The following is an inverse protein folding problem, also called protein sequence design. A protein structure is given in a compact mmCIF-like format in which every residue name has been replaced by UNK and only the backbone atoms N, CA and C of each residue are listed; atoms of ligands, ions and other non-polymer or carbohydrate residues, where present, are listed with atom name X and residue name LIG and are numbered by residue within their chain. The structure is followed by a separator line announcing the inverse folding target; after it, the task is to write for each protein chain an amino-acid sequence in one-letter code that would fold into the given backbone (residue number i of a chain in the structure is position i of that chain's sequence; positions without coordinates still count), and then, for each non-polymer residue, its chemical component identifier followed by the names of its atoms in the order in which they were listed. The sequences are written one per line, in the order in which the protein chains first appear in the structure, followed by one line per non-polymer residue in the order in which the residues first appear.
data_IF_245781772350
#
_entry.id   IF_245781772350
#
_cell.length_a   1.000
_cell.length_b   1.000
_cell.length_c   1.000
_cell.angle_alpha   90.00
_cell.angle_beta   90.00
_cell.angle_gamma   90.00
#
_symmetry.space_group_name_H-M   'P 1'
#
loop_
_entity.id
_entity.type
_entity.pdbx_description
1 polymer ?
#
# COMPACT_ATOMS: atom_id res chain seq x y z
N UNK A 1 12.03 14.08 9.23
CA UNK A 1 10.66 13.39 9.83
C UNK A 1 9.91 14.53 10.73
N UNK A 2 10.91 14.97 11.93
CA UNK A 2 9.73 15.62 13.21
C UNK A 2 8.57 16.87 12.63
N UNK A 3 9.32 17.24 11.69
CA UNK A 3 8.87 18.53 11.17
C UNK A 3 7.17 18.53 10.88
N UNK A 4 7.19 17.24 10.44
CA UNK A 4 5.84 17.32 8.80
C UNK A 4 4.64 16.83 10.11
N UNK A 5 5.50 15.50 11.24
CA UNK A 5 4.13 15.09 12.43
C UNK A 5 3.48 16.21 12.91
N UNK A 6 4.03 17.61 13.23
CA UNK A 6 3.49 18.41 13.91
C UNK A 6 2.84 19.60 12.94
N UNK A 7 3.29 19.56 11.93
CA UNK A 7 2.42 20.48 11.15
C UNK A 7 0.62 19.49 10.68
N UNK A 8 0.49 18.33 10.45
CA UNK A 8 -0.16 17.79 10.04
C UNK A 8 -1.62 17.58 11.16
N UNK A 9 -0.91 17.48 12.21
CA UNK A 9 -2.12 16.85 13.76
C UNK A 9 -2.66 15.53 13.54
N UNK A 10 -1.79 14.67 12.61
CA UNK A 10 -2.35 13.30 12.46
C UNK A 10 -1.91 12.70 13.46
N UNK A 11 -3.24 11.70 14.01
CA UNK A 11 -3.04 11.27 15.15
C UNK A 11 -2.55 9.45 14.64
N UNK A 12 -1.21 9.63 14.41
CA UNK A 12 -0.91 7.76 13.69
C UNK A 12 -0.78 7.16 14.60
N UNK A 13 -1.36 7.03 16.24
CA UNK A 13 -1.83 6.21 16.67
C UNK A 13 -2.98 5.33 16.69
N UNK A 14 -3.80 6.57 16.61
CA UNK A 14 -5.55 6.24 15.72
C UNK A 14 -5.08 5.65 14.32
N UNK A 15 -3.87 5.55 13.60
CA UNK A 15 -3.75 4.77 12.06
C UNK A 15 -3.39 3.40 12.39
N UNK A 16 -2.92 3.55 13.53
CA UNK A 16 -2.17 1.82 14.50
C UNK A 16 -2.81 0.99 14.83
N UNK A 17 -4.15 1.47 15.94
CA UNK A 17 -5.10 1.02 16.47
C UNK A 17 -6.12 0.83 15.18
N UNK A 18 -6.21 1.26 13.91
CA UNK A 18 -7.15 0.17 12.88
C UNK A 18 -6.19 -0.04 12.05
N UNK A 19 -4.96 -0.32 11.97
CA UNK A 19 -3.88 -1.44 11.29
C UNK A 19 -4.49 -2.80 11.76
N UNK A 20 -4.08 -2.57 13.16
CA UNK A 20 -4.33 -3.68 14.15
C UNK A 20 -5.21 -4.92 13.78
N UNK A 21 -6.32 -4.30 13.75
CA UNK A 21 -7.63 -5.62 13.16
C UNK A 21 -7.15 -5.47 11.54
N UNK A 22 -6.38 -5.35 10.96
CA UNK A 22 -6.46 -5.51 9.76
C UNK A 22 -5.53 -6.33 9.41
N UNK A 23 -4.44 -6.46 10.41
CA UNK A 23 -3.23 -7.27 10.46
C UNK A 23 -3.91 -8.35 10.99
N UNK A 24 -4.36 -8.49 12.09
CA UNK A 24 -5.00 -9.77 12.84
C UNK A 24 -5.89 -10.42 11.72
N UNK A 25 -6.57 -9.72 11.47
CA UNK A 25 -8.31 -10.77 11.10
C UNK A 25 -8.32 -10.21 9.69
N UNK A 26 -7.71 -9.31 8.84
CA UNK A 26 -7.86 -8.79 7.59
C UNK A 26 -9.25 -8.76 6.92
N UNK A 27 -10.37 -8.24 8.03
CA UNK A 27 -11.67 -8.46 7.84
C UNK A 27 -11.92 -7.02 6.44
N UNK A 28 -13.01 -7.27 5.57
CA UNK A 28 -13.53 -6.55 5.13
C UNK A 28 -13.88 -5.27 5.54
N UNK A 29 -14.70 -5.12 6.88
CA UNK A 29 -14.59 -4.06 7.10
C UNK A 29 -13.76 -3.15 7.93
N UNK A 30 -12.52 -4.12 8.55
CA UNK A 30 -11.74 -3.51 8.85
C UNK A 30 -11.03 -2.71 7.94
N UNK A 31 -10.86 -3.21 6.93
CA UNK A 31 -10.32 -2.85 5.53
C UNK A 31 -10.96 -1.79 4.84
N UNK A 32 -12.13 -1.87 5.25
CA UNK A 32 -13.12 -0.44 5.01
C UNK A 32 -13.60 0.95 6.01
N UNK A 33 -13.05 0.48 6.86
CA UNK A 33 -12.86 1.76 8.25
C UNK A 33 -11.08 2.38 8.10
N UNK A 34 -10.17 1.35 7.83
CA UNK A 34 -8.66 1.86 7.61
C UNK A 34 -9.38 2.56 6.46
N UNK A 35 -9.40 2.24 5.00
CA UNK A 35 -9.80 3.37 4.00
C UNK A 35 -10.55 4.69 4.31
N UNK A 36 -12.08 4.62 5.13
CA UNK A 36 -12.72 5.85 5.24
C UNK A 36 -12.05 6.68 5.96
N UNK A 37 -11.05 6.31 7.07
CA UNK A 37 -10.34 6.95 7.86
C UNK A 37 -9.29 7.70 7.48
N UNK A 38 -8.40 7.50 6.14
CA UNK A 38 -7.77 7.55 5.21
C UNK A 38 -8.20 8.40 4.67
N UNK A 39 -9.40 8.66 3.89
CA UNK A 39 -9.91 9.63 3.83
C UNK A 39 -10.72 10.55 4.59
N UNK A 40 -11.10 10.90 5.08
CA UNK A 40 -11.52 11.52 6.03
C UNK A 40 -10.14 12.28 6.55
N UNK A 41 -9.29 11.90 6.81
CA UNK A 41 -7.74 12.13 7.18
C UNK A 41 -7.20 13.19 6.20
N UNK A 42 -7.44 12.14 5.01
CA UNK A 42 -6.91 13.14 3.35
C UNK A 42 -6.95 14.73 3.25
N UNK A 43 -7.09 15.70 4.18
CA UNK A 43 -7.12 16.99 4.49
C UNK A 43 -6.26 17.83 3.32
N UNK A 44 -4.98 17.32 3.46
CA UNK A 44 -3.81 17.92 2.71
C UNK A 44 -3.06 16.90 1.67
N UNK A 45 -2.21 17.39 0.66
CA UNK A 45 -1.09 16.30 0.32
C UNK A 45 -0.49 15.79 1.54
N UNK A 46 0.00 16.70 2.31
CA UNK A 46 0.90 16.31 3.19
C UNK A 46 0.40 14.96 3.94
N UNK A 47 -0.55 14.93 4.29
CA UNK A 47 -1.87 14.16 5.09
C UNK A 47 -1.35 12.79 4.34
N UNK A 48 -1.79 13.03 3.51
CA UNK A 48 -1.56 11.58 2.14
C UNK A 48 -0.50 11.10 2.25
N UNK A 49 0.69 12.28 1.91
CA UNK A 49 1.83 11.65 2.06
C UNK A 49 2.35 10.81 3.51
N UNK A 50 2.15 11.60 4.54
CA UNK A 50 2.31 10.63 5.47
C UNK A 50 2.03 9.19 6.25
N UNK A 51 0.36 9.43 5.87
CA UNK A 51 -0.19 8.32 5.75
C UNK A 51 0.46 6.73 5.11
N UNK A 52 0.65 7.22 3.41
CA UNK A 52 0.84 6.09 2.40
C UNK A 52 2.67 5.80 3.09
N UNK A 53 3.89 6.75 3.67
CA UNK A 53 4.83 6.41 3.79
C UNK A 53 4.99 5.93 5.19
N UNK A 54 3.77 5.77 6.23
CA UNK A 54 3.60 5.02 7.10
C UNK A 54 3.27 3.68 7.20
N UNK A 55 2.38 3.14 5.81
CA UNK A 55 2.05 2.00 5.60
C UNK A 55 3.08 1.53 5.10
N UNK A 56 4.18 2.10 4.22
CA UNK A 56 5.53 1.59 3.20
C UNK A 56 6.49 1.01 4.68
N UNK A 57 6.43 1.77 5.56
CA UNK A 57 7.55 1.60 7.12
C UNK A 57 6.90 0.74 7.71
N UNK A 58 5.78 0.32 7.65
CA UNK A 58 5.58 -0.96 8.53
C UNK A 58 5.68 -2.08 7.39
N UNK A 59 5.55 -2.39 6.21
CA UNK A 59 5.23 -2.98 5.43
C UNK A 59 7.33 -3.40 5.11
N UNK A 60 7.89 -2.07 4.70
CA UNK A 60 9.17 -2.59 4.54
C UNK A 60 10.39 -2.78 5.62
N UNK A 61 9.60 -3.37 7.10
CA UNK A 61 10.69 -3.27 8.24
C UNK A 61 10.67 -4.29 8.08
N UNK A 62 11.96 -4.86 8.30
CA UNK A 62 12.54 -6.09 8.64
C UNK A 62 12.21 -7.08 9.02
N UNK A 63 10.82 -7.07 10.16
CA UNK A 63 10.27 -7.68 10.81
C UNK A 63 8.95 -7.95 10.59
N UNK A 64 8.74 -7.49 9.49
CA UNK A 64 7.25 -7.80 9.00
C UNK A 64 6.98 -9.08 8.38
N UNK A 65 5.70 -9.51 9.48
CA UNK A 65 5.36 -10.93 9.04
C UNK A 65 4.51 -10.87 7.59
N UNK A 66 4.59 -12.26 6.86
CA UNK A 66 3.79 -11.99 5.38
C UNK A 66 3.01 -11.75 5.62
N UNK A 67 2.00 -12.28 6.25
CA UNK A 67 0.34 -11.85 6.56
C UNK A 67 -0.31 -10.00 6.32
N UNK A 68 1.17 -9.70 7.47
CA UNK A 68 1.08 -8.10 7.94
C UNK A 68 1.04 -7.22 5.98
N UNK A 69 2.04 -7.97 5.66
CA UNK A 69 2.39 -7.57 4.07
C UNK A 69 1.26 -7.78 3.05
N UNK A 70 0.66 -8.82 3.40
CA UNK A 70 -0.95 -9.11 2.58
C UNK A 70 -1.85 -8.40 2.78
N UNK A 71 -2.11 -8.43 3.81
CA UNK A 71 -3.47 -7.11 5.18
C UNK A 71 -3.53 -5.99 4.39
N UNK A 72 -1.94 -5.51 4.47
CA UNK A 72 -1.61 -3.71 3.98
C UNK A 72 -1.56 -3.71 2.73
N UNK A 73 -1.13 -4.42 2.19
CA UNK A 73 -1.33 -4.67 0.48
C UNK A 73 -3.07 -4.51 -0.15
N UNK A 74 -4.06 -5.32 0.58
CA UNK A 74 -5.26 -5.55 0.36
C UNK A 74 -5.66 -4.01 0.41
N UNK A 75 -5.32 -3.50 1.79
CA UNK A 75 -5.71 -2.12 2.13
C UNK A 75 -5.73 -0.92 1.23
N UNK A 76 -4.22 -0.78 0.49
CA UNK A 76 -3.87 -0.31 -0.54
C UNK A 76 -4.00 -0.10 -1.47
N UNK A 77 -4.58 -1.41 -2.16
CA UNK A 77 -5.38 -1.85 -3.08
C UNK A 77 -6.61 -1.30 -3.70
N UNK A 78 -7.44 -1.68 -2.20
CA UNK A 78 -8.88 -1.19 -1.93
C UNK A 78 -9.02 0.62 -2.53
N UNK A 79 -8.15 1.16 -1.18
CA UNK A 79 -7.95 2.84 -1.16
C UNK A 79 -7.76 3.61 -2.42
N UNK A 80 -6.35 2.62 -3.13
CA UNK A 80 -6.46 3.22 -4.58
C UNK A 80 -7.27 2.69 -5.63
N UNK A 81 -8.25 1.88 -5.39
CA UNK A 81 -9.59 1.84 -6.20
C UNK A 81 -10.37 2.90 -6.41
N UNK A 82 -10.45 3.17 -4.66
CA UNK A 82 -11.36 4.13 -4.37
C UNK A 82 -10.89 5.49 -4.68
N UNK A 83 -9.89 5.70 -4.54
CA UNK A 83 -9.09 6.94 -4.62
C UNK A 83 -9.40 7.40 -6.79
N UNK A 84 -9.18 6.19 -7.23
CA UNK A 84 -9.44 6.52 -8.95
C UNK A 84 -11.09 6.16 -8.54
N UNK A 85 -11.81 6.54 -7.98
CA UNK A 85 -13.58 6.49 -8.37
C UNK A 85 -14.07 7.25 -7.67
N UNK A 86 -13.54 7.82 -6.41
CA UNK A 86 -13.73 9.40 -5.92
C UNK A 86 -12.63 10.51 -6.66
N UNK A 87 -12.31 10.28 -7.49
CA UNK A 87 -11.02 11.66 -8.00
C UNK A 87 -10.24 11.96 -6.86
N UNK A 88 -10.10 11.46 -6.10
CA UNK A 88 -8.80 11.85 -5.23
C UNK A 88 -7.56 11.80 -5.61
N UNK A 89 -7.18 12.89 -5.81
CA UNK A 89 -5.99 12.79 -6.74
C UNK A 89 -4.85 12.88 -5.84
N UNK A 90 -4.76 13.79 -4.70
CA UNK A 90 -3.82 14.13 -4.18
C UNK A 90 -3.31 12.69 -2.99
N UNK A 91 -4.47 11.89 -2.81
CA UNK A 91 -3.90 10.40 -2.09
C UNK A 91 -3.72 9.47 -2.93
N UNK A 92 -4.10 9.68 -4.08
CA UNK A 92 -3.54 8.42 -5.29
C UNK A 92 -2.30 9.08 -5.65
N UNK A 93 -1.91 10.05 -6.20
CA UNK A 93 -0.32 10.36 -6.05
C UNK A 93 0.43 9.94 -4.98
N UNK A 94 -0.02 10.10 -3.80
CA UNK A 94 0.69 9.99 -2.54
C UNK A 94 1.00 8.14 -1.98
N UNK A 95 -0.05 7.62 -2.54
CA UNK A 95 -0.07 5.84 -2.56
C UNK A 95 0.78 5.51 -3.74
N UNK A 96 0.59 6.12 -5.12
CA UNK A 96 1.49 5.60 -6.17
C UNK A 96 3.12 6.11 -6.13
N UNK A 97 3.65 6.91 -5.11
CA UNK A 97 5.08 6.87 -4.75
C UNK A 97 5.58 5.54 -3.77
N UNK A 98 4.66 5.24 -3.30
CA UNK A 98 5.72 4.17 -2.55
C UNK A 98 4.73 2.86 -2.55
N UNK A 99 3.62 2.63 -3.39
CA UNK A 99 3.27 1.24 -3.85
C UNK A 99 3.97 0.37 -4.13
N UNK A 100 4.87 1.19 -5.66
CA UNK A 100 6.01 0.44 -6.10
C UNK A 100 6.72 -0.33 -5.00
N UNK A 101 7.74 0.49 -4.61
CA UNK A 101 8.47 -0.47 -3.50
C UNK A 101 7.85 -1.02 -2.52
N UNK A 102 6.73 -0.76 -1.73
CA UNK A 102 5.58 -1.68 -0.61
C UNK A 102 5.95 -3.20 -1.84
N UNK A 103 5.57 -2.85 -3.17
CA UNK A 103 5.29 -4.42 -3.97
C UNK A 103 6.75 -5.36 -4.06
N UNK A 104 7.30 -4.27 -4.58
CA UNK A 104 9.01 -5.20 -4.98
C UNK A 104 9.26 -5.79 -3.15
N UNK A 105 9.30 -4.67 -2.32
CA UNK A 105 9.82 -5.07 -1.01
C UNK A 105 9.14 -6.66 -0.21
N UNK A 106 7.87 -6.55 -0.87
CA UNK A 106 6.80 -7.77 0.02
C UNK A 106 7.12 -9.07 -1.37
N UNK A 107 7.52 -8.46 -2.52
CA UNK A 107 7.39 -9.95 -3.34
C UNK A 107 9.14 -10.29 -3.41
N UNK A 108 9.90 -9.54 -2.86
CA UNK A 108 11.26 -10.37 -2.65
C UNK A 108 11.31 -10.69 -1.48
N UNK A 109 10.29 -10.24 -0.23
CA UNK A 109 11.05 -10.66 0.76
C UNK A 109 9.95 -12.20 1.16
N UNK A 110 9.35 -13.10 -0.13
CA UNK A 110 8.64 -14.11 0.18
C UNK A 110 9.27 -15.20 -0.79
N UNK A 111 9.00 -16.86 -0.75
CA UNK A 111 9.00 -17.60 -1.56
C UNK A 111 7.94 -17.21 -2.81
N UNK A 112 8.65 -17.96 -3.69
CA UNK A 112 8.20 -18.18 -5.50
C UNK A 112 6.11 -18.67 -5.02
N UNK A 113 5.80 -19.60 -4.28
CA UNK A 113 4.48 -20.01 -3.78
C UNK A 113 3.58 -18.85 -3.24
N UNK A 114 4.30 -17.88 -2.64
CA UNK A 114 3.38 -16.71 -1.54
C UNK A 114 3.89 -15.24 -2.79
N UNK A 115 4.63 -15.30 -3.89
CA UNK A 115 4.82 -14.14 -4.51
C UNK A 115 3.41 -14.13 -6.04
N UNK A 116 3.00 -15.42 -6.04
CA UNK A 116 1.58 -15.62 -6.96
C UNK A 116 0.24 -15.05 -6.70
N UNK A 117 0.42 -15.15 -5.03
CA UNK A 117 -0.82 -14.35 -3.86
C UNK A 117 -0.54 -12.85 -4.49
N UNK A 118 0.01 -12.31 -3.99
CA UNK A 118 0.65 -10.58 -4.25
C UNK A 118 0.76 -10.35 -5.64
N UNK A 119 1.56 -11.24 -6.27
CA UNK A 119 0.94 -10.74 -8.39
C UNK A 119 0.00 -10.73 -8.83
N UNK A 120 -1.14 -11.37 -8.09
CA UNK A 120 -2.86 -11.60 -8.55
C UNK A 120 -3.23 -10.03 -8.09
N UNK A 121 -2.96 -9.60 -6.69
CA UNK A 121 -3.55 -8.53 -6.60
C UNK A 121 -3.28 -7.15 -7.06
N UNK A 122 -1.72 -7.24 -7.55
CA UNK A 122 -1.37 -5.88 -7.92
C UNK A 122 -1.43 -5.78 -9.31
N UNK A 123 -1.64 -7.03 -10.17
CA UNK A 123 -1.56 -6.79 -11.02
C UNK A 123 -3.48 -6.12 -12.40
N UNK A 124 -4.34 -6.18 -11.01
CA UNK A 124 -5.07 -5.62 -11.41
C UNK A 124 -5.23 -3.70 -10.96
N UNK A 125 -4.99 -3.25 -10.25
CA UNK A 125 -4.45 -1.90 -9.50
C UNK A 125 -3.75 -1.04 -9.78
N UNK A 126 -1.76 -1.83 -10.47
CA UNK A 126 -0.86 -1.08 -10.68
C UNK A 126 -1.14 -1.07 -11.83
N UNK A 127 -1.71 -1.88 -12.78
CA UNK A 127 -1.75 -1.62 -14.39
C UNK A 127 -2.68 -0.75 -14.86
N UNK A 128 -3.83 -0.25 -13.84
CA UNK A 128 -4.69 1.11 -14.62
C UNK A 128 -3.85 2.58 -15.05
N UNK A 129 -3.10 2.82 -14.05
CA UNK A 129 -2.29 3.94 -14.19
C UNK A 129 -1.17 4.35 -14.23
N UNK A 130 -0.24 3.22 -14.36
CA UNK A 130 0.98 3.08 -14.65
C UNK A 130 1.72 2.77 -15.72
N UNK A 131 2.36 3.34 -16.67
CA UNK A 131 3.37 2.41 -18.37
C UNK A 131 3.60 1.76 -17.26
N UNK A 132 3.35 0.52 -18.11
CA UNK A 132 4.14 -1.06 -17.56
C UNK A 132 5.96 -1.25 -17.72
N UNK A 133 6.32 0.21 -18.23
CA UNK A 133 7.65 0.13 -17.81
C UNK A 133 8.34 0.77 -16.96
N UNK A 134 7.67 1.12 -15.41
CA UNK A 134 8.08 1.23 -14.31
C UNK A 134 8.20 0.47 -13.46
N UNK A 135 7.12 -0.20 -13.72
CA UNK A 135 7.13 -1.88 -12.78
C UNK A 135 8.43 -3.03 -13.39
N UNK A 136 9.14 -3.01 -14.72
CA UNK A 136 10.01 -3.58 -14.98
C UNK A 136 11.65 -2.29 -14.71
N UNK A 137 11.64 -1.72 -14.39
CA UNK A 137 12.98 -1.07 -13.97
C UNK A 137 13.72 -1.21 -12.80
N UNK A 138 12.78 -1.16 -11.70
CA UNK A 138 12.51 -1.56 -10.47
C UNK A 138 13.07 -3.29 -9.83
N UNK A 139 12.03 -4.04 -10.90
CA UNK A 139 12.48 -5.08 -10.07
C UNK A 139 13.49 -5.85 -11.16
N UNK A 140 14.28 -6.52 -10.54
CA UNK A 140 15.70 -7.53 -11.18
C UNK A 140 15.29 -8.04 -12.21
N UNK A 141 15.86 -8.09 -13.54
CA UNK A 141 15.60 -8.34 -14.30
C UNK A 141 15.26 -10.15 -14.47
N UNK A 142 15.52 -11.13 -13.96
CA UNK A 142 15.31 -12.49 -13.53
C UNK A 142 14.31 -12.78 -12.81
N UNK A 143 13.18 -12.03 -12.80
CA UNK A 143 12.03 -12.30 -11.50
C UNK A 143 11.07 -12.27 -12.56
N UNK A 144 10.86 -11.80 -13.72
CA UNK A 144 9.64 -12.22 -14.33
C UNK A 144 9.45 -12.81 -15.71
N UNK A 145 10.07 -14.36 -15.67
CA UNK A 145 9.61 -15.26 -16.50
C UNK A 145 7.98 -16.18 -16.04
N UNK A 146 7.26 -14.93 -15.57
CA UNK A 146 5.41 -15.56 -15.70
C UNK A 146 4.94 -15.75 -17.02
N UNK A 147 4.89 -17.38 -17.00
CA UNK A 147 4.23 -17.78 -18.23
C UNK A 147 3.25 -17.43 -18.57
N UNK A 148 2.48 -16.81 -19.80
CA UNK A 148 1.61 -16.18 -19.76
C UNK A 148 0.67 -17.25 -21.15
N UNK A 149 0.78 -18.04 -20.13
CA UNK A 149 -1.01 -19.25 -20.60
C UNK A 149 -2.20 -18.38 -20.37
#
# INVERSE_FOLDING_TARGET
MQKVLEETQLDMNEFDNLLQPIIDTCTKDAISAGKNWMFSNAKSPQHCELMAEHLRNQITAEGAHFELRLHLIYLINDVLHHCQRKQQRDLLAALQKVVVPIYCTSFLAVEEDKQQKIARVSSSALLQGQPRACLKSGLPSNSLSLPLD
#
